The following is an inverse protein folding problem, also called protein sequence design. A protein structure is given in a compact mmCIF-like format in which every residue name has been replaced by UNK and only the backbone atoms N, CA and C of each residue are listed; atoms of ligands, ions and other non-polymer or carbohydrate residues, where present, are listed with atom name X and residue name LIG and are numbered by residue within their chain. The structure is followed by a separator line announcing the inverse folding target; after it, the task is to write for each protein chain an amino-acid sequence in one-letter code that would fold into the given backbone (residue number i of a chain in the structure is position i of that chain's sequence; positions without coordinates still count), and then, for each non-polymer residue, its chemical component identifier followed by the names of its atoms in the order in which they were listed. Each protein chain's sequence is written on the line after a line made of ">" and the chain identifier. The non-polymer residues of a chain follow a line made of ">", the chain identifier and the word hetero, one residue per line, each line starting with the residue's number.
data_IF_423957127720
#
_entry.id   IF_423957127720
#
_cell.length_a   1.000
_cell.length_b   1.000
_cell.length_c   1.000
_cell.angle_alpha   90.00
_cell.angle_beta   90.00
_cell.angle_gamma   90.00
#
_symmetry.space_group_name_H-M   'P 1'
#
loop_
_entity.id
_entity.type
_entity.pdbx_description
1 polymer ?
#
# COMPACT_ATOMS: atom_id res chain seq x y z
N UNK A 1 29.25 -13.02 -4.04
CA UNK A 1 28.84 -13.88 -5.30
C UNK A 1 27.33 -14.86 -5.00
N UNK A 2 26.20 -14.24 -5.26
CA UNK A 2 25.12 -15.18 -4.89
C UNK A 2 25.38 -16.24 -5.59
N UNK A 3 25.06 -17.25 -5.45
CA UNK A 3 24.84 -18.74 -5.95
C UNK A 3 23.89 -19.31 -7.29
N UNK A 4 24.41 -19.65 -8.11
CA UNK A 4 23.41 -19.62 -9.10
C UNK A 4 21.63 -20.55 -8.89
N UNK A 5 21.88 -21.47 -8.07
CA UNK A 5 20.96 -22.01 -7.57
C UNK A 5 20.19 -21.50 -6.35
N UNK A 6 20.42 -20.67 -5.82
CA UNK A 6 19.92 -19.63 -5.11
C UNK A 6 19.14 -18.93 -5.85
N UNK A 7 19.72 -17.99 -6.68
CA UNK A 7 19.36 -17.34 -8.31
C UNK A 7 18.19 -17.79 -8.84
N UNK A 8 18.39 -19.22 -9.15
CA UNK A 8 17.11 -19.90 -10.44
C UNK A 8 16.00 -20.34 -8.75
N UNK A 9 16.01 -20.32 -7.70
CA UNK A 9 14.98 -21.05 -6.92
C UNK A 9 14.47 -19.34 -6.55
N UNK A 10 15.17 -18.68 -6.45
CA UNK A 10 14.31 -17.09 -6.42
C UNK A 10 13.12 -16.53 -7.53
N UNK A 11 14.00 -17.22 -8.69
CA UNK A 11 13.28 -17.16 -10.01
C UNK A 11 11.76 -17.96 -10.16
N UNK A 12 11.90 -19.11 -9.49
CA UNK A 12 10.70 -19.98 -9.47
C UNK A 12 9.86 -19.24 -8.26
N UNK A 13 10.06 -19.07 -6.76
CA UNK A 13 9.52 -18.22 -5.80
C UNK A 13 8.70 -16.93 -6.39
N UNK A 14 9.95 -16.65 -7.40
CA UNK A 14 9.19 -15.06 -8.41
C UNK A 14 7.79 -15.87 -9.05
N UNK A 15 8.20 -16.50 -9.82
CA UNK A 15 7.18 -16.84 -11.33
C UNK A 15 5.83 -17.73 -10.43
N UNK A 16 5.95 -18.41 -8.93
CA UNK A 16 5.26 -18.98 -8.71
C UNK A 16 4.46 -17.38 -7.39
N UNK A 17 4.92 -16.89 -7.05
CA UNK A 17 3.97 -15.50 -6.80
C UNK A 17 2.82 -14.95 -6.83
N UNK A 18 3.76 -15.11 -8.68
CA UNK A 18 2.64 -14.25 -9.79
C UNK A 18 1.39 -14.80 -9.77
N UNK A 19 1.10 -15.98 -10.04
CA UNK A 19 0.00 -16.99 -9.88
C UNK A 19 -0.84 -16.51 -8.82
N UNK A 20 -2.26 -15.69 -9.40
CA UNK A 20 -3.26 -15.44 -8.62
C UNK A 20 -4.38 -16.46 -7.82
N UNK A 21 -4.04 -17.81 -7.54
CA UNK A 21 -4.18 -18.70 -7.11
C UNK A 21 -2.88 -19.27 -5.73
N UNK A 22 -2.08 -18.44 -5.79
CA UNK A 22 -0.78 -18.82 -5.26
C UNK A 22 -0.75 -18.69 -3.68
N UNK A 23 -0.91 -19.62 -2.81
CA UNK A 23 -0.74 -19.48 -1.60
C UNK A 23 -0.12 -20.34 -0.79
N UNK A 24 1.12 -20.66 -1.52
CA UNK A 24 1.99 -21.00 -0.17
C UNK A 24 3.33 -19.88 0.22
N UNK A 25 2.50 -19.24 0.49
CA UNK A 25 3.42 -17.85 0.99
C UNK A 25 4.11 -18.47 2.67
N UNK A 26 3.82 -19.39 3.24
CA UNK A 26 4.56 -20.07 4.29
C UNK A 26 6.13 -20.55 3.82
N UNK A 27 6.07 -21.59 3.01
CA UNK A 27 7.04 -21.92 2.22
C UNK A 27 8.20 -20.93 1.37
N UNK A 28 7.32 -20.09 1.38
CA UNK A 28 8.05 -18.61 0.87
C UNK A 28 8.79 -18.05 1.41
N UNK A 29 8.33 -18.00 2.60
CA UNK A 29 8.98 -16.93 4.06
C UNK A 29 10.04 -18.02 4.69
N UNK A 30 9.60 -18.90 5.10
CA UNK A 30 10.92 -19.87 5.22
C UNK A 30 11.81 -19.95 4.50
N UNK A 31 11.69 -20.39 3.19
CA UNK A 31 12.57 -20.03 2.38
C UNK A 31 13.31 -18.46 2.28
N UNK A 32 13.05 -17.88 2.19
CA UNK A 32 13.60 -16.67 2.28
C UNK A 32 14.35 -16.43 4.08
N UNK A 33 14.21 -16.76 4.52
CA UNK A 33 14.58 -16.39 6.13
C UNK A 33 15.71 -17.69 6.18
N UNK A 34 15.74 -19.09 5.49
CA UNK A 34 16.89 -19.71 5.94
C UNK A 34 18.05 -19.31 5.55
N UNK A 35 18.14 -18.32 4.33
CA UNK A 35 19.73 -17.46 4.84
C UNK A 35 19.72 -16.19 4.42
N UNK A 36 20.39 -15.26 4.36
CA UNK A 36 20.19 -13.89 3.95
C UNK A 36 20.70 -13.49 2.21
N UNK A 37 21.28 -14.70 1.88
CA UNK A 37 21.70 -14.83 0.72
C UNK A 37 20.26 -14.96 -0.51
N UNK A 38 19.36 -15.78 -0.01
CA UNK A 38 18.08 -15.89 -0.56
C UNK A 38 17.23 -14.81 -0.76
N UNK A 39 17.44 -13.69 0.53
CA UNK A 39 16.55 -12.82 0.44
C UNK A 39 17.12 -11.55 -0.37
N UNK A 40 18.51 -11.60 -0.71
CA UNK A 40 19.50 -10.98 -1.55
C UNK A 40 19.04 -11.58 -2.92
N UNK A 41 19.01 -12.68 -3.31
CA UNK A 41 18.79 -13.44 -4.60
C UNK A 41 17.50 -12.58 -5.25
N UNK A 42 16.16 -13.16 -4.21
CA UNK A 42 14.85 -12.34 -4.43
C UNK A 42 14.85 -11.23 -4.99
N UNK A 43 15.57 -10.08 -4.38
CA UNK A 43 15.64 -8.76 -4.65
C UNK A 43 16.50 -8.39 -5.34
N UNK A 44 17.50 -8.67 -6.30
CA UNK A 44 18.55 -8.45 -7.22
C UNK A 44 17.72 -9.01 -8.30
N UNK A 45 17.11 -10.13 -8.31
CA UNK A 45 16.07 -10.12 -9.59
C UNK A 45 15.03 -9.60 -9.91
N UNK A 46 14.04 -8.65 -8.62
CA UNK A 46 13.57 -7.84 -8.69
C UNK A 46 13.97 -6.43 -9.44
N UNK A 47 15.28 -6.77 -8.98
CA UNK A 47 15.64 -4.84 -9.48
C UNK A 47 16.49 -4.96 -10.89
N UNK A 48 16.58 -6.40 -11.24
CA UNK A 48 16.88 -6.40 -13.03
C UNK A 48 15.49 -6.61 -13.96
N UNK A 49 14.36 -6.82 -13.18
CA UNK A 49 13.16 -7.07 -13.86
C UNK A 49 12.69 -6.00 -14.46
N UNK A 50 13.03 -4.82 -13.54
CA UNK A 50 13.14 -3.17 -13.64
C UNK A 50 13.54 -2.70 -14.87
N UNK A 51 14.70 -3.39 -15.98
CA UNK A 51 15.70 -3.10 -16.73
C UNK A 51 15.10 -3.74 -17.91
N UNK A 52 14.35 -5.27 -17.68
CA UNK A 52 14.36 -5.86 -18.80
C UNK A 52 12.54 -5.93 -19.54
N UNK A 53 11.65 -5.40 -18.67
CA UNK A 53 10.67 -5.61 -18.73
C UNK A 53 10.36 -4.62 -19.54
N UNK A 54 10.99 -3.69 -20.38
CA UNK A 54 10.90 -2.46 -21.10
C UNK A 54 10.87 -2.72 -22.65
N UNK A 55 11.95 -4.13 -22.48
CA UNK A 55 12.39 -4.75 -24.15
C UNK A 55 11.57 -5.84 -24.99
N UNK A 56 10.93 -6.39 -23.94
CA UNK A 56 10.75 -7.89 -24.77
C UNK A 56 9.15 -8.19 -24.53
N UNK A 57 8.17 -7.26 -25.19
CA UNK A 57 6.67 -7.73 -25.36
C UNK A 57 6.52 -8.79 -26.66
N UNK A 58 7.24 -9.56 -27.06
CA UNK A 58 6.50 -10.24 -28.23
C UNK A 58 5.46 -11.23 -28.07
N UNK A 59 4.16 -11.21 -28.34
CA UNK A 59 2.89 -12.08 -28.40
C UNK A 59 3.35 -13.16 -28.39
N UNK A 60 3.34 -14.11 -27.56
CA UNK A 60 3.14 -15.56 -27.68
C UNK A 60 2.17 -15.90 -28.03
N UNK A 61 2.28 -16.60 -29.04
CA UNK A 61 0.93 -16.98 -29.69
C UNK A 61 0.55 -18.29 -29.02
N UNK A 62 -0.41 -18.63 -28.27
CA UNK A 62 -0.95 -19.95 -27.90
C UNK A 62 -1.48 -20.73 -29.14
N UNK A 63 -1.60 -21.96 -29.49
CA UNK A 63 -1.97 -22.56 -30.46
C UNK A 63 -3.63 -22.49 -29.77
N UNK A 64 -4.65 -22.02 -30.19
CA UNK A 64 -6.20 -22.46 -30.32
C UNK A 64 -6.37 -23.52 -30.98
N UNK A 65 -6.45 -24.97 -30.51
CA UNK A 65 -6.61 -25.85 -31.35
C UNK A 65 -8.13 -25.36 -31.09
N UNK A 66 -9.07 -25.14 -32.52
CA UNK A 66 -10.23 -25.18 -32.33
C UNK A 66 -10.75 -26.91 -32.46
N UNK A 67 -11.77 -26.99 -31.80
CA UNK A 67 -12.46 -28.12 -32.14
C UNK A 67 -13.42 -28.07 -32.91
N UNK A 68 -13.73 -28.42 -33.47
CA UNK A 68 -14.73 -28.12 -34.57
C UNK A 68 -16.29 -29.04 -34.04
N UNK A 69 -17.01 -28.66 -33.41
CA UNK A 69 -18.47 -29.13 -32.86
C UNK A 69 -18.98 -29.34 -34.47
N UNK A 70 -19.28 -30.60 -34.53
CA UNK A 70 -20.26 -31.29 -35.83
C UNK A 70 -21.40 -30.62 -35.71
N UNK A 71 -22.08 -29.99 -36.76
CA UNK A 71 -23.76 -29.51 -37.03
C UNK A 71 -24.37 -30.39 -37.26
N UNK A 72 -25.07 -31.23 -35.87
CA UNK A 72 -26.30 -32.18 -36.39
C UNK A 72 -27.56 -31.30 -36.56
N UNK A 73 -27.61 -31.45 -37.54
CA UNK A 73 -29.06 -31.22 -38.24
C UNK A 73 -30.25 -31.70 -37.73
N UNK A 74 -31.18 -31.57 -36.94
CA UNK A 74 -31.98 -31.83 -36.76
C UNK A 74 -33.28 -31.06 -37.40
N UNK A 75 -34.47 -31.45 -38.04
CA UNK A 75 -35.50 -31.12 -38.76
C UNK A 75 -36.83 -30.42 -37.60
N UNK A 76 -37.41 -29.83 -37.74
CA UNK A 76 -38.86 -29.06 -37.22
C UNK A 76 -39.45 -30.07 -36.26
N UNK A 77 -39.82 -29.23 -35.04
CA UNK A 77 -41.26 -28.92 -34.65
C UNK A 77 -41.60 -27.35 -34.69
N UNK A 78 -42.48 -27.01 -34.83
CA UNK A 78 -43.40 -25.73 -34.73
C UNK A 78 -44.20 -26.21 -34.14
N UNK A 79 -44.48 -25.55 -32.57
CA UNK A 79 -45.75 -25.50 -31.60
C UNK A 79 -45.24 -25.07 -30.32
N UNK A 80 -46.16 -24.49 -29.65
CA UNK A 80 -45.69 -24.28 -28.36
C UNK A 80 -45.67 -23.28 -27.43
N UNK A 81 -45.61 -21.83 -28.06
CA UNK A 81 -46.07 -20.43 -27.28
C UNK A 81 -45.08 -20.67 -25.64
N UNK A 82 -44.55 -18.70 -25.74
CA UNK A 82 -45.05 -18.59 -24.69
C UNK A 82 -44.69 -18.54 -23.17
N UNK A 83 -43.87 -20.24 -22.61
CA UNK A 83 -43.62 -20.15 -21.66
C UNK A 83 -42.06 -20.02 -21.52
N UNK A 84 -41.16 -19.95 -22.83
CA UNK A 84 -39.81 -19.87 -22.44
C UNK A 84 -39.23 -19.04 -22.46
N UNK A 85 -40.19 -17.79 -22.71
CA UNK A 85 -39.31 -16.56 -22.10
C UNK A 85 -39.03 -16.40 -20.74
N UNK A 86 -40.33 -15.89 -19.96
CA UNK A 86 -39.71 -16.00 -18.68
C UNK A 86 -38.75 -16.59 -17.74
N UNK A 87 -38.28 -17.70 -18.33
CA UNK A 87 -37.37 -18.69 -17.39
C UNK A 87 -35.77 -18.06 -18.53
N UNK A 88 -35.53 -17.65 -19.27
CA UNK A 88 -34.69 -17.03 -19.72
C UNK A 88 -34.19 -15.55 -19.14
N UNK A 89 -35.27 -14.90 -19.04
CA UNK A 89 -35.27 -13.49 -18.45
C UNK A 89 -34.94 -13.61 -16.68
N UNK A 90 -35.63 -14.81 -16.41
CA UNK A 90 -35.43 -14.87 -15.17
C UNK A 90 -33.65 -15.49 -14.80
N UNK A 91 -32.73 -16.33 -15.66
CA UNK A 91 -31.40 -16.48 -15.78
C UNK A 91 -31.08 -15.55 -16.31
N UNK A 92 -31.33 -14.53 -16.90
CA UNK A 92 -30.64 -13.39 -17.24
C UNK A 92 -30.21 -12.42 -16.23
N UNK A 93 -31.56 -12.61 -15.46
CA UNK A 93 -31.76 -11.63 -14.17
C UNK A 93 -31.18 -12.25 -13.31
N UNK A 94 -31.18 -13.11 -12.81
CA UNK A 94 -29.76 -13.60 -11.89
C UNK A 94 -28.38 -13.46 -11.67
N UNK A 95 -28.15 -13.51 -13.13
CA UNK A 95 -26.29 -13.21 -13.66
C UNK A 95 -26.33 -11.83 -13.90
N UNK A 96 -27.20 -10.76 -13.64
CA UNK A 96 -27.09 -9.59 -13.20
C UNK A 96 -27.45 -8.81 -11.99
N UNK A 97 -27.33 -9.53 -11.22
CA UNK A 97 -27.55 -9.20 -10.00
C UNK A 97 -26.62 -8.65 -9.92
N UNK A 98 -26.08 -7.43 -9.01
CA UNK A 98 -25.13 -6.54 -7.97
C UNK A 98 -24.61 -7.13 -7.22
N UNK A 99 -23.81 -7.81 -7.17
CA UNK A 99 -23.39 -8.30 -5.77
C UNK A 99 -23.54 -7.77 -4.92
N UNK A 100 -24.03 -8.02 -3.98
CA UNK A 100 -24.85 -7.42 -3.00
C UNK A 100 -23.15 -6.14 -2.22
N UNK A 101 -23.70 -5.35 -1.98
CA UNK A 101 -22.63 -3.72 -1.35
C UNK A 101 -21.73 -4.64 -0.25
N UNK A 102 -20.74 -4.77 -0.68
CA UNK A 102 -19.81 -5.71 0.43
C UNK A 102 -20.40 -4.46 2.07
N UNK A 103 -20.64 -5.35 3.16
CA UNK A 103 -20.84 -4.56 3.95
C UNK A 103 -19.45 -3.63 4.53
N UNK A 104 -18.95 -2.68 4.68
CA UNK A 104 -17.91 -1.96 4.17
C UNK A 104 -18.31 -1.36 5.45
N UNK A 105 -17.21 -0.74 6.27
CA UNK A 105 -17.05 0.31 7.73
C UNK A 105 -16.14 1.49 7.10
N UNK A 106 -16.63 2.42 7.06
CA UNK A 106 -15.58 3.32 6.80
C UNK A 106 -15.25 4.44 7.84
N UNK A 107 -14.35 4.46 8.83
CA UNK A 107 -13.74 5.06 10.05
C UNK A 107 -12.88 5.93 9.22
N UNK A 108 -13.07 7.34 10.35
CA UNK A 108 -11.79 8.36 9.62
C UNK A 108 -11.47 9.14 10.74
N UNK A 109 -10.74 9.66 10.84
CA UNK A 109 -10.11 11.01 12.27
C UNK A 109 -10.18 12.59 11.43
N UNK A 110 -10.56 12.94 12.20
CA UNK A 110 -9.90 14.29 12.29
C UNK A 110 -8.78 15.26 12.00
N UNK A 111 -8.26 15.71 11.59
CA UNK A 111 -6.84 16.70 11.41
C UNK A 111 -6.35 16.50 12.97
N UNK A 112 -5.09 15.88 13.72
CA UNK A 112 -4.64 15.84 14.89
C UNK A 112 -5.26 15.31 15.59
N UNK A 113 -6.78 14.20 15.36
CA UNK A 113 -7.34 12.74 16.14
C UNK A 113 -6.27 12.03 15.68
N UNK A 114 -6.09 11.31 16.79
CA UNK A 114 -5.13 9.42 16.40
C UNK A 114 -6.53 8.58 17.13
N UNK A 115 -6.14 7.90 16.45
CA UNK A 115 -7.57 6.47 16.84
C UNK A 115 -6.65 5.37 16.76
N UNK A 116 -7.37 4.45 18.14
CA UNK A 116 -6.74 3.17 17.51
C UNK A 116 -7.88 1.50 17.68
N UNK A 117 -8.14 1.18 16.70
CA UNK A 117 -9.03 0.14 16.54
C UNK A 117 -8.78 -1.09 16.60
N UNK A 118 -9.56 -2.17 17.06
CA UNK A 118 -9.17 -3.30 17.60
C UNK A 118 -10.10 -4.11 16.88
N UNK A 119 -9.53 -5.16 15.58
CA UNK A 119 -10.32 -6.02 15.33
C UNK A 119 -10.71 -7.14 15.71
N UNK A 120 -11.64 -7.72 15.36
CA UNK A 120 -12.21 -9.05 16.08
C UNK A 120 -10.96 -10.45 15.73
N UNK A 121 -10.03 -10.69 15.09
CA UNK A 121 -9.07 -11.34 15.34
C UNK A 121 -7.93 -10.96 16.34
N UNK A 122 -8.24 -9.58 17.19
CA UNK A 122 -6.84 -8.93 17.50
C UNK A 122 -6.13 -8.23 16.91
N UNK A 123 -5.98 -8.28 15.71
CA UNK A 123 -5.47 -7.24 14.76
C UNK A 123 -5.83 -5.49 15.21
N UNK A 124 -4.40 -4.70 15.40
CA UNK A 124 -4.72 -3.29 16.04
C UNK A 124 -4.13 -2.60 14.69
N UNK A 125 -5.29 -1.75 14.49
CA UNK A 125 -4.56 -0.83 13.68
C UNK A 125 -5.09 0.79 13.93
N UNK A 126 -3.94 1.41 13.86
CA UNK A 126 -3.67 2.99 14.87
C UNK A 126 -3.67 4.01 13.38
N UNK A 127 -4.44 4.75 13.58
CA UNK A 127 -5.01 5.79 12.90
C UNK A 127 -4.59 6.80 13.34
N UNK A 128 -3.52 7.91 12.41
CA UNK A 128 -3.03 9.34 12.02
C UNK A 128 -4.51 9.96 11.81
N UNK A 129 -4.10 11.37 12.25
CA UNK A 129 -5.03 12.49 11.67
C UNK A 129 -5.23 12.64 10.71
N UNK A 130 -6.57 13.17 9.89
CA UNK A 130 -7.31 13.05 8.64
C UNK A 130 -6.84 12.24 7.89
N UNK A 131 -7.12 10.91 8.42
CA UNK A 131 -7.44 9.52 7.73
C UNK A 131 -8.80 9.13 7.70
N UNK A 132 -8.63 8.18 6.23
CA UNK A 132 -10.31 7.48 6.32
C UNK A 132 -9.81 6.00 6.04
N UNK A 133 -10.03 5.18 6.55
CA UNK A 133 -9.61 3.56 6.13
C UNK A 133 -11.24 2.94 6.13
N UNK A 134 -11.50 2.28 5.59
CA UNK A 134 -12.51 1.44 5.01
C UNK A 134 -12.39 -0.10 4.98
N UNK A 135 -13.10 -0.77 5.93
CA UNK A 135 -12.43 -2.14 6.54
C UNK A 135 -14.09 -2.81 5.92
N UNK A 136 -13.72 -4.04 4.94
CA UNK A 136 -14.77 -4.84 4.72
C UNK A 136 -14.81 -6.09 6.29
N UNK A 137 -16.19 -5.53 6.06
CA UNK A 137 -17.05 -6.45 7.51
C UNK A 137 -17.14 -7.79 7.01
N UNK A 138 -17.66 -8.44 5.77
CA UNK A 138 -17.32 -9.91 5.60
C UNK A 138 -16.03 -10.83 5.38
N UNK A 139 -14.97 -10.42 5.67
CA UNK A 139 -14.08 -10.70 5.78
C UNK A 139 -13.25 -10.65 6.65
N UNK A 140 -13.50 -9.06 7.43
CA UNK A 140 -12.63 -8.92 8.51
C UNK A 140 -11.17 -8.48 8.24
N UNK A 141 -10.65 -8.96 7.52
CA UNK A 141 -8.86 -9.10 7.12
C UNK A 141 -8.20 -8.28 6.03
N UNK A 142 -9.52 -7.02 5.35
CA UNK A 142 -9.10 -6.25 4.02
C UNK A 142 -9.01 -5.29 4.25
N UNK A 143 -8.62 -4.12 4.75
CA UNK A 143 -8.72 -2.84 4.75
C UNK A 143 -8.29 -2.00 3.55
N UNK A 144 -8.89 -0.98 2.99
CA UNK A 144 -8.10 -0.16 2.32
C UNK A 144 -7.79 1.46 2.67
N UNK A 145 -6.88 2.14 2.83
CA UNK A 145 -6.77 3.19 3.13
C UNK A 145 -6.96 4.17 2.14
N UNK A 146 -7.94 5.00 1.96
CA UNK A 146 -8.34 6.04 0.75
C UNK A 146 -7.76 7.35 1.21
N UNK A 147 -7.15 7.47 2.45
CA UNK A 147 -6.02 8.62 2.93
C UNK A 147 -5.84 8.42 4.26
N UNK A 148 -4.49 9.16 4.34
CA UNK A 148 -3.73 9.47 5.81
C UNK A 148 -2.56 8.50 5.77
N UNK A 149 -2.45 8.01 7.00
CA UNK A 149 -1.45 7.09 7.70
C UNK A 149 -2.12 6.15 8.53
N UNK A 150 -2.02 5.21 8.77
CA UNK A 150 -2.54 3.55 9.44
C UNK A 150 -1.29 2.97 9.83
N UNK A 151 -1.00 2.57 11.27
CA UNK A 151 -0.03 1.49 11.52
C UNK A 151 -0.40 0.30 11.79
N UNK A 152 -0.38 -0.70 11.26
CA UNK A 152 -1.02 -2.14 11.39
C UNK A 152 -0.12 -3.31 12.20
N UNK A 153 -0.72 -3.70 12.94
CA UNK A 153 -0.39 -4.79 14.05
C UNK A 153 -0.91 -5.78 13.95
N UNK A 154 -0.42 -6.60 12.90
CA UNK A 154 -1.42 -7.20 12.44
C UNK A 154 -1.24 -9.06 13.37
N UNK A 155 -2.18 -9.39 14.02
CA UNK A 155 -2.24 -10.89 14.18
C UNK A 155 -2.18 -11.99 13.06
N UNK A 156 -0.53 -12.55 12.73
CA UNK A 156 -0.91 -13.88 12.07
C UNK A 156 -1.67 -14.89 11.65
N UNK A 157 -2.69 -14.70 10.17
CA UNK A 157 -3.04 -15.92 10.15
C UNK A 157 -2.76 -16.52 8.46
N UNK A 158 -2.03 -17.61 8.69
CA UNK A 158 -1.11 -18.08 7.11
C UNK A 158 -2.54 -18.72 6.50
N UNK A 159 -4.38 -19.30 7.54
CA UNK A 159 -4.84 -19.62 6.23
C UNK A 159 -5.80 -18.29 5.43
N UNK A 160 -5.79 -17.36 6.11
CA UNK A 160 -6.58 -15.93 5.60
C UNK A 160 -5.40 -14.82 6.05
N UNK A 161 -4.83 -14.15 5.19
CA UNK A 161 -3.72 -13.31 5.09
C UNK A 161 -4.34 -11.61 4.99
N UNK A 162 -4.05 -11.11 6.23
CA UNK A 162 -4.59 -9.42 5.97
C UNK A 162 -3.77 -8.92 5.09
N UNK A 163 -4.66 -8.49 3.58
CA UNK A 163 -4.63 -7.37 2.92
C UNK A 163 -5.05 -6.06 3.24
N UNK A 164 -4.00 -5.11 2.83
CA UNK A 164 -4.43 -3.48 3.14
C UNK A 164 -4.09 -3.20 0.97
N UNK A 165 -5.04 -2.18 0.85
CA UNK A 165 -4.73 -1.70 -0.52
C UNK A 165 -4.84 0.35 0.12
N UNK A 166 -3.61 0.71 -0.46
CA UNK A 166 -3.45 2.22 -0.15
C UNK A 166 -3.57 2.54 -1.97
N UNK A 167 -4.74 3.18 -2.76
CA UNK A 167 -4.48 3.81 -3.81
C UNK A 167 -3.91 2.92 -4.97
N UNK A 168 -4.28 1.28 -4.99
CA UNK A 168 -4.12 0.49 -6.12
C UNK A 168 -2.84 -0.67 -5.33
N UNK A 169 -2.19 0.07 -4.69
CA UNK A 169 -1.16 -0.39 -4.13
C UNK A 169 -1.39 -1.71 -3.01
N UNK A 170 -1.42 -2.65 -3.57
CA UNK A 170 -1.71 -3.97 -2.73
C UNK A 170 -1.03 -4.63 -1.82
N UNK A 171 -0.90 -4.81 -0.35
CA UNK A 171 -0.18 -5.14 0.39
C UNK A 171 -0.36 -6.08 1.21
N UNK A 172 0.12 -7.36 1.43
CA UNK A 172 -0.60 -8.69 1.70
C UNK A 172 0.87 -8.88 2.78
N UNK A 173 -0.29 -9.00 4.32
CA UNK A 173 0.68 -9.27 5.41
C UNK A 173 1.01 -10.72 5.74
N UNK A 174 2.24 -11.03 6.25
CA UNK A 174 2.67 -12.18 6.29
C UNK A 174 3.20 -11.89 8.14
N UNK A 175 2.54 -11.92 8.88
CA UNK A 175 2.62 -11.79 10.22
C UNK A 175 3.67 -10.37 10.59
N UNK A 176 3.28 -9.29 10.32
CA UNK A 176 3.83 -7.90 10.77
C UNK A 176 3.49 -6.67 11.63
N UNK A 177 4.51 -5.85 11.87
CA UNK A 177 3.95 -4.71 11.93
C UNK A 177 4.77 -4.02 11.24
N UNK A 178 4.10 -2.85 10.31
CA UNK A 178 4.05 -1.97 9.06
C UNK A 178 3.30 -0.93 9.22
N UNK A 179 3.64 0.37 8.57
CA UNK A 179 3.26 1.80 8.69
C UNK A 179 2.62 1.93 6.96
N UNK A 180 1.50 2.38 6.63
CA UNK A 180 1.09 2.56 5.46
C UNK A 180 0.53 3.99 5.37
N UNK A 181 1.28 4.87 4.41
CA UNK A 181 0.56 6.41 4.26
C UNK A 181 0.25 6.20 2.42
N UNK A 182 -0.86 7.02 2.30
CA UNK A 182 -1.66 7.43 1.47
C UNK A 182 -1.72 8.61 1.75
N UNK A 183 -0.95 9.66 0.64
CA UNK A 183 -1.20 10.92 -0.17
C UNK A 183 -1.93 11.19 -1.61
N UNK A 184 -2.17 12.28 -1.71
CA UNK A 184 -2.82 12.38 -3.38
C UNK A 184 -1.42 11.95 -4.64
N UNK A 185 -0.56 11.81 -4.16
CA UNK A 185 0.45 11.68 -4.89
C UNK A 185 1.52 10.50 -4.69
N UNK A 186 0.83 9.45 -3.97
CA UNK A 186 1.20 8.37 -4.04
C UNK A 186 1.10 7.07 -2.34
N UNK A 187 1.81 5.78 -2.33
CA UNK A 187 1.53 5.53 -1.41
C UNK A 187 3.17 5.23 -0.63
N UNK A 188 3.11 4.82 0.72
CA UNK A 188 4.40 4.55 1.38
C UNK A 188 4.17 3.47 2.22
N UNK A 189 5.01 2.31 2.37
CA UNK A 189 4.86 1.35 3.16
C UNK A 189 6.01 1.43 3.91
N UNK A 190 6.07 0.79 5.04
CA UNK A 190 7.53 0.78 5.95
C UNK A 190 7.07 -0.23 6.99
N UNK A 191 7.93 -1.16 7.10
CA UNK A 191 8.55 -2.55 7.86
C UNK A 191 8.99 -2.31 8.72
N UNK A 192 8.16 -1.89 10.22
CA UNK A 192 8.81 -2.49 11.51
C UNK A 192 9.14 -3.74 11.81
N UNK A 193 8.32 -4.84 11.79
CA UNK A 193 8.77 -6.24 12.12
C UNK A 193 7.89 -7.37 11.33
N UNK A 194 8.43 -8.20 10.75
CA UNK A 194 8.33 -9.47 9.98
C UNK A 194 8.94 -8.79 8.38
N UNK A 195 6.94 -9.31 7.67
CA UNK A 195 7.68 -8.78 6.05
C UNK A 195 5.77 -8.85 5.18
N UNK A 196 5.94 -7.49 4.31
CA UNK A 196 4.88 -7.56 3.97
C UNK A 196 5.11 -7.80 2.45
N UNK A 197 3.97 -8.54 1.59
CA UNK A 197 4.22 -8.69 0.33
C UNK A 197 3.74 -7.68 -0.99
N UNK A 198 4.41 -6.74 -1.12
CA UNK A 198 3.94 -5.85 -1.90
C UNK A 198 3.28 -6.18 -3.42
N UNK A 199 2.08 -5.81 -4.15
CA UNK A 199 1.87 -6.19 -5.17
C UNK A 199 1.76 -7.58 -5.81
N UNK A 200 1.44 -8.62 -4.89
CA UNK A 200 1.02 -10.07 -4.98
C UNK A 200 1.06 -10.30 -6.70
N UNK A 201 -0.09 -9.71 -7.12
CA UNK A 201 -0.44 -9.96 -8.80
C UNK A 201 0.47 -9.36 -9.62
N UNK A 202 1.31 -8.34 -9.35
CA UNK A 202 2.37 -7.58 -10.12
C UNK A 202 3.61 -8.00 -10.13
N UNK A 203 4.42 -7.47 -9.58
CA UNK A 203 5.73 -7.79 -9.14
C UNK A 203 6.37 -8.07 -8.05
N UNK A 204 5.62 -8.43 -7.03
CA UNK A 204 5.53 -9.14 -5.70
C UNK A 204 6.75 -9.15 -5.33
N UNK A 205 7.13 -7.71 -4.83
CA UNK A 205 8.34 -7.09 -3.79
C UNK A 205 7.71 -7.64 -2.31
N UNK A 206 8.61 -8.08 -1.81
CA UNK A 206 8.73 -8.51 -0.29
C UNK A 206 9.66 -7.16 0.22
N UNK A 207 9.06 -6.78 1.29
CA UNK A 207 9.38 -5.98 2.04
C UNK A 207 9.13 -6.17 3.64
N UNK A 208 10.87 -6.84 4.02
CA UNK A 208 11.15 -7.47 4.99
C UNK A 208 11.32 -6.21 5.95
N UNK A 209 12.01 -6.07 7.10
CA UNK A 209 12.06 -5.86 8.58
C UNK A 209 12.94 -4.53 8.31
N UNK A 210 12.96 -3.11 8.51
CA UNK A 210 13.49 -2.28 8.13
C UNK A 210 13.61 -1.45 6.93
N UNK A 211 12.79 -1.97 5.63
CA UNK A 211 12.49 -1.50 4.45
C UNK A 211 11.35 -1.05 4.40
N UNK A 212 11.54 -0.06 3.37
CA UNK A 212 10.66 1.19 2.81
C UNK A 212 10.51 1.11 1.77
N UNK A 213 9.02 1.13 1.35
CA UNK A 213 8.85 0.97 -0.16
C UNK A 213 8.09 2.58 -0.39
N UNK A 214 8.13 2.97 -1.68
CA UNK A 214 7.51 4.26 -2.11
C UNK A 214 7.06 4.07 -3.46
N UNK A 215 5.78 4.28 -3.74
CA UNK A 215 5.09 4.37 -5.22
C UNK A 215 5.09 5.78 -5.29
N UNK A 216 4.92 6.75 -6.46
CA UNK A 216 4.20 7.41 -7.14
C UNK A 216 2.69 6.59 -7.99
N UNK A 217 1.93 7.81 -7.83
CA UNK A 217 0.71 7.80 -9.02
C UNK A 217 0.81 8.24 -10.15
N UNK A 218 1.85 8.82 -10.05
CA UNK A 218 2.15 9.76 -11.08
C UNK A 218 3.14 9.12 -12.37
N UNK A 219 3.97 8.62 -11.64
CA UNK A 219 4.86 7.66 -12.54
C UNK A 219 4.89 6.39 -12.84
N UNK A 220 4.11 5.89 -11.72
CA UNK A 220 4.09 4.49 -11.05
C UNK A 220 5.59 4.22 -10.51
N UNK A 221 6.52 4.72 -10.72
CA UNK A 221 7.88 4.25 -10.20
C UNK A 221 7.60 3.35 -9.09
N UNK A 222 7.95 2.68 -8.22
CA UNK A 222 8.47 1.86 -6.84
C UNK A 222 9.81 2.00 -6.94
N UNK A 223 10.22 2.69 -5.54
CA UNK A 223 11.50 2.89 -4.73
C UNK A 223 11.29 2.10 -3.71
N UNK A 224 12.48 1.24 -3.53
CA UNK A 224 12.41 0.37 -2.64
C UNK A 224 13.75 1.00 -1.68
N UNK A 225 14.06 1.39 -0.15
CA UNK A 225 14.65 2.07 0.77
C UNK A 225 14.91 1.17 2.03
N UNK A 226 15.93 2.00 2.72
CA UNK A 226 15.97 1.33 4.15
C UNK A 226 15.54 2.36 4.82
N UNK A 227 14.64 2.23 5.88
CA UNK A 227 13.94 3.09 7.33
C UNK A 227 14.95 2.16 8.88
N UNK A 228 15.14 2.67 9.27
CA UNK A 228 15.16 2.60 10.26
C UNK A 228 13.84 1.54 11.59
N UNK A 229 13.75 0.40 12.08
CA UNK A 229 12.48 -0.25 12.49
C UNK A 229 12.07 0.58 13.18
N UNK A 230 12.53 1.04 14.17
CA UNK A 230 13.01 1.58 15.79
C UNK A 230 12.08 3.12 14.99
N UNK A 231 12.33 3.50 14.03
CA UNK A 231 11.20 4.74 13.82
C UNK A 231 9.87 4.95 13.07
N UNK A 232 9.92 3.43 12.51
CA UNK A 232 8.73 3.35 11.93
C UNK A 232 7.10 3.09 12.89
N UNK A 233 6.33 4.34 12.49
CA UNK A 233 5.27 4.62 13.50
C UNK A 233 5.53 4.79 14.51
N UNK A 234 6.41 6.09 14.52
CA UNK A 234 7.26 6.81 15.79
C UNK A 234 5.73 8.07 15.72
N UNK A 235 5.45 8.18 14.93
CA UNK A 235 4.41 9.26 14.40
C UNK A 235 3.32 9.16 16.21
N UNK A 236 3.17 8.16 16.74
CA UNK A 236 2.28 7.74 17.42
C UNK A 236 2.20 7.94 19.10
N UNK A 237 3.81 8.65 19.01
CA UNK A 237 4.62 9.52 20.11
C UNK A 237 4.64 10.51 19.56
N UNK A 238 4.27 10.94 18.39
CA UNK A 238 4.40 12.36 18.30
C UNK A 238 6.04 12.63 17.82
N UNK A 239 6.71 11.77 16.96
CA UNK A 239 8.19 11.71 16.74
C UNK A 239 7.95 11.62 15.25
N UNK A 240 8.90 12.58 14.75
CA UNK A 240 8.76 12.64 13.28
C UNK A 240 10.29 12.56 12.84
N UNK A 241 10.64 11.78 11.59
CA UNK A 241 12.09 11.53 11.76
C UNK A 241 12.08 11.52 10.45
N UNK A 242 13.06 12.52 9.04
CA UNK A 242 12.92 12.46 7.92
C UNK A 242 14.25 12.57 7.87
N UNK A 243 14.33 11.74 6.63
CA UNK A 243 15.46 12.19 5.89
C UNK A 243 15.80 12.21 4.04
N UNK A 244 15.91 12.87 3.56
CA UNK A 244 16.44 13.77 2.77
C UNK A 244 14.60 14.18 1.71
N UNK A 245 13.83 14.75 2.63
CA UNK A 245 12.82 14.71 2.62
C UNK A 245 11.91 16.25 2.29
N UNK A 246 11.02 16.46 1.28
CA UNK A 246 10.90 17.79 0.55
C UNK A 246 9.83 18.09 1.89
N UNK A 247 9.61 19.17 2.07
CA UNK A 247 9.11 20.22 2.90
C UNK A 247 7.83 20.15 2.82
N UNK A 248 7.34 20.34 1.33
CA UNK A 248 5.96 20.17 1.57
C UNK A 248 5.42 18.78 2.26
N UNK A 249 6.19 17.53 2.07
CA UNK A 249 5.77 16.42 2.70
C UNK A 249 6.11 16.16 4.30
N UNK A 250 6.78 16.86 4.65
CA UNK A 250 7.28 17.37 6.21
C UNK A 250 5.77 17.98 6.57
N UNK A 251 5.75 19.27 5.76
CA UNK A 251 4.48 20.79 6.28
C UNK A 251 3.08 19.12 6.13
N UNK A 252 2.80 17.88 5.11
CA UNK A 252 1.88 17.32 5.39
C UNK A 252 1.66 16.94 6.40
N UNK A 253 2.41 16.15 7.08
CA UNK A 253 2.84 15.08 8.31
C UNK A 253 2.38 16.00 9.12
N UNK A 254 2.83 17.50 9.19
CA UNK A 254 2.85 18.02 10.57
C UNK A 254 1.37 18.56 10.63
N UNK A 255 0.80 19.00 9.38
CA UNK A 255 -0.82 19.23 9.16
C UNK A 255 -1.19 17.98 10.03
N UNK A 256 -1.45 17.15 9.13
CA UNK A 256 -2.03 15.85 9.73
C UNK A 256 -1.34 15.72 11.32
N UNK A 257 -0.57 15.88 12.25
CA UNK A 257 -0.28 15.17 13.16
C UNK A 257 -1.12 16.22 13.93
N UNK A 258 -1.14 17.83 14.11
CA UNK A 258 -1.39 18.60 14.67
C UNK A 258 -2.34 19.29 14.35
N UNK A 259 -3.32 18.59 13.30
CA UNK A 259 -4.73 19.64 13.06
C UNK A 259 -4.27 20.81 12.28
N UNK A 260 -3.45 21.70 12.25
CA UNK A 260 -3.41 23.04 12.33
C UNK A 260 -2.64 22.82 10.07
N UNK A 261 -3.43 23.50 9.50
CA UNK A 261 -3.27 23.81 8.14
C UNK A 261 -2.09 24.42 8.16
N UNK A 262 -1.01 24.16 7.34
CA UNK A 262 0.65 23.93 7.40
C UNK A 262 0.89 24.67 5.11
N UNK A 263 0.84 25.42 4.68
CA UNK A 263 1.15 25.53 3.52
C UNK A 263 2.98 25.93 3.40
N UNK A 264 3.64 25.86 2.04
CA UNK A 264 4.84 25.89 1.77
C UNK A 264 5.00 26.75 0.75
N UNK A 265 5.53 27.91 0.62
CA UNK A 265 6.22 28.27 -0.28
C UNK A 265 6.60 27.68 -1.06
N UNK A 266 6.33 27.64 -2.50
CA UNK A 266 6.39 27.11 -3.90
C UNK A 266 8.17 27.02 -4.17
N UNK A 267 8.79 28.37 -3.28
CA UNK A 267 10.23 28.40 -3.25
C UNK A 267 10.92 27.60 -2.50
N UNK A 268 10.72 26.96 -1.64
CA UNK A 268 11.17 26.00 -0.57
C UNK A 268 10.65 24.75 -0.49
N UNK A 269 9.64 24.11 -1.09
CA UNK A 269 8.78 23.70 -0.90
C UNK A 269 9.41 21.93 -1.47
N UNK A 270 10.22 22.18 -2.58
CA UNK A 270 11.33 21.11 -2.65
C UNK A 270 12.34 20.75 -2.03
N UNK A 271 12.72 21.85 -1.43
CA UNK A 271 13.94 21.96 -0.49
C UNK A 271 14.20 20.33 0.38
N UNK A 272 14.74 19.94 0.70
CA UNK A 272 15.13 18.73 1.29
C UNK A 272 15.41 18.81 2.87
N UNK A 273 15.01 18.11 3.45
CA UNK A 273 14.89 18.28 5.12
C UNK A 273 15.55 16.80 5.83
N UNK A 274 16.48 16.63 6.61
CA UNK A 274 17.20 15.31 7.20
C UNK A 274 17.00 16.04 8.99
N UNK A 275 16.04 15.52 9.77
CA UNK A 275 16.19 15.47 11.22
C UNK A 275 15.05 14.84 11.67
N UNK A 276 14.68 15.43 12.92
CA UNK A 276 13.77 15.02 13.92
C UNK A 276 12.84 16.03 14.12
N UNK A 277 11.86 15.86 14.12
CA UNK A 277 10.80 16.96 14.55
C UNK A 277 9.79 16.40 15.72
N UNK A 278 9.73 16.65 16.70
CA UNK A 278 9.09 16.68 17.95
C UNK A 278 7.68 17.44 18.33
N UNK A 279 6.39 16.90 17.91
CA UNK A 279 5.24 17.71 18.48
C UNK A 279 4.59 17.75 19.74
N UNK A 280 5.05 19.23 20.03
CA UNK A 280 4.78 19.17 21.74
C UNK A 280 3.00 19.04 22.35
N UNK A 281 3.05 18.97 23.28
CA UNK A 281 1.45 18.54 23.75
C UNK A 281 0.91 20.76 23.36
N UNK A 282 2.15 21.27 24.13
CA UNK A 282 1.64 22.69 23.67
C UNK A 282 1.78 23.51 22.35
N UNK A 283 0.93 23.47 21.53
CA UNK A 283 0.66 24.04 20.14
C UNK A 283 1.44 25.25 19.85
N UNK A 284 1.34 26.16 20.83
CA UNK A 284 1.80 27.72 20.61
C UNK A 284 3.10 27.60 20.66
N UNK A 285 4.11 27.16 21.05
CA UNK A 285 5.55 27.16 21.07
C UNK A 285 5.96 25.72 19.36
N UNK A 286 5.00 25.06 18.77
CA UNK A 286 5.25 24.30 17.76
C UNK A 286 5.72 25.18 16.65
N UNK A 287 4.82 26.65 16.37
CA UNK A 287 5.48 27.25 15.29
C UNK A 287 6.74 27.86 15.23
N UNK A 288 7.24 28.19 16.50
CA UNK A 288 8.53 28.69 16.70
C UNK A 288 9.66 27.78 16.54
N UNK A 289 9.28 26.26 17.22
CA UNK A 289 9.86 25.17 16.69
C UNK A 289 10.14 24.76 15.26
N UNK A 290 9.02 24.47 14.88
CA UNK A 290 9.13 24.46 13.49
C UNK A 290 10.21 25.45 12.59
N UNK A 291 9.89 26.74 12.63
CA UNK A 291 10.75 27.44 12.06
C UNK A 291 11.80 27.15 12.17
N UNK A 292 12.69 27.23 13.49
CA UNK A 292 14.00 27.04 13.92
C UNK A 292 14.21 25.29 13.28
N UNK A 293 13.65 24.36 13.40
CA UNK A 293 13.79 23.53 13.23
C UNK A 293 13.83 23.35 11.26
N UNK A 294 13.33 23.74 10.73
CA UNK A 294 13.13 23.80 9.37
C UNK A 294 14.17 24.37 8.42
N UNK A 295 14.88 25.74 9.36
CA UNK A 295 15.58 26.88 8.79
C UNK A 295 14.42 28.19 8.02
N UNK A 296 13.27 27.96 7.79
CA UNK A 296 12.42 28.71 7.43
C UNK A 296 11.68 29.86 8.49
N UNK A 297 10.82 30.93 7.74
CA UNK A 297 9.97 32.05 8.34
C UNK A 297 8.81 31.26 8.60
N UNK A 298 8.28 31.00 9.84
CA UNK A 298 6.96 30.94 9.75
C UNK A 298 6.14 32.13 10.04
N UNK A 299 5.01 32.23 9.06
CA UNK A 299 3.97 33.27 9.38
C UNK A 299 2.95 32.91 9.32
N UNK A 300 1.53 33.01 10.38
CA UNK A 300 0.64 32.93 10.44
C UNK A 300 -0.39 33.85 9.32
N UNK A 301 -1.64 32.84 8.96
CA UNK A 301 -1.68 32.83 7.59
C UNK A 301 -3.43 32.38 8.12
N UNK A 302 -4.06 33.45 8.28
CA UNK A 302 -5.48 32.97 8.85
C UNK A 302 -5.64 31.73 10.23
N UNK A 303 -6.12 30.93 10.10
CA UNK A 303 -6.08 29.66 11.06
C UNK A 303 -5.27 28.95 10.71
N UNK A 304 -4.10 29.25 9.63
CA UNK A 304 -2.41 28.27 9.50
C UNK A 304 -1.82 28.53 9.52
N UNK A 305 -0.59 27.72 9.13
CA UNK A 305 0.79 28.53 9.12
C UNK A 305 1.15 28.57 7.72
N UNK A 306 2.20 29.68 7.42
CA UNK A 306 3.25 29.55 5.67
C UNK A 306 4.39 29.53 6.01
N UNK A 307 4.92 28.12 5.54
CA UNK A 307 6.63 28.21 5.44
C UNK A 307 7.05 29.08 4.08
N UNK A 308 7.94 29.96 4.50
CA UNK A 308 8.70 30.77 3.71
C UNK A 308 10.60 30.54 3.83
N UNK A 309 11.09 31.25 2.72
CA UNK A 309 12.06 31.52 2.88
C UNK A 309 12.35 31.90 3.91
N UNK A 310 13.71 32.09 4.51
CA UNK A 310 14.69 33.06 5.72
C UNK A 310 15.02 34.30 4.93
N UNK A 311 15.09 35.08 5.09
CA UNK A 311 14.96 36.09 4.75
C UNK A 311 16.53 35.87 5.08
N UNK A 312 17.95 36.14 3.66
CA UNK A 312 18.89 36.46 3.80
C UNK A 312 19.49 37.75 4.67
N UNK A 313 20.12 37.50 5.75
CA UNK A 313 20.60 38.87 6.50
C UNK A 313 21.69 39.83 5.41
#
# INVERSE_FOLDING_TARGET
>A
MIDAAIRDQAALWMARARDPRFSDWDALTEWLEIDPAHNLAYEDLFAGHDLAGVLDAAPVKAPVTARSVSRWRRPGLIGGGLAGTAAAAALIFGLVMPSAPLAEVAIATAPGEHRVITLQDGTQVALNGGSRLVLDKSNGRTARLERGEAMFSVVHDETRPFTVDAGGARMVDLGTRFDVIRTLHGSEVSVAEGAVLYDPNGAAVRLGRGKMLRRSDASQVVEVSQVDPATVGAWRSGHFIYRDTPLWRVAEDMARATGQRIAVDPGVANRAFTGAIVVPANRTAFSDHLGAVLDVTVAQQGNGLYLKARASR
#
